data_IF_547284218052
#
_entry.id   IF_547284218052
#
_cell.length_a   1.000
_cell.length_b   1.000
_cell.length_c   1.000
_cell.angle_alpha   90.00
_cell.angle_beta   90.00
_cell.angle_gamma   90.00
#
_symmetry.space_group_name_H-M   'P 1'
#
loop_
_entity.id
_entity.type
_entity.pdbx_description
1 polymer ?
#
# COMPACT_ATOMS: atom_id res chain seq x y z
N UNK A 1 0.08 -7.36 -37.64
CA UNK A 1 -0.34 -7.86 -36.43
C UNK A 1 0.28 -6.74 -35.05
N UNK A 2 -0.90 -6.46 -34.19
CA UNK A 2 -0.25 -5.13 -32.95
C UNK A 2 0.43 -5.72 -32.27
N UNK A 3 0.70 -5.32 -31.61
CA UNK A 3 1.86 -5.80 -30.32
C UNK A 3 0.90 -5.92 -29.16
N UNK A 4 1.12 -6.93 -27.97
CA UNK A 4 0.62 -7.31 -26.79
C UNK A 4 0.43 -5.98 -25.93
N UNK A 5 -0.43 -5.88 -25.41
CA UNK A 5 -0.56 -4.38 -24.57
C UNK A 5 -0.36 -4.87 -23.51
N UNK A 6 0.36 -3.87 -22.79
CA UNK A 6 0.99 -4.36 -21.43
C UNK A 6 0.13 -3.49 -20.61
N UNK A 7 -0.12 -4.86 -19.74
CA UNK A 7 -1.17 -4.01 -18.55
C UNK A 7 -0.83 -4.09 -17.54
N UNK A 8 0.77 -3.60 -17.51
CA UNK A 8 1.63 -3.45 -15.59
C UNK A 8 0.58 -1.84 -15.74
N UNK A 9 0.92 -0.55 -16.75
CA UNK A 9 0.09 0.63 -16.52
C UNK A 9 -1.20 0.44 -15.99
N UNK A 10 -1.99 0.06 -16.71
CA UNK A 10 -3.55 -0.05 -15.79
C UNK A 10 -3.63 -0.82 -14.67
N UNK A 11 -2.77 -1.84 -14.03
CA UNK A 11 -2.79 -2.09 -12.88
C UNK A 11 -2.20 -1.57 -11.69
N UNK A 12 -0.95 -1.23 -12.17
CA UNK A 12 -0.59 0.36 -11.01
C UNK A 12 -1.66 1.13 -11.12
N UNK A 13 -2.72 1.69 -12.22
CA UNK A 13 -3.31 3.29 -12.02
C UNK A 13 -4.88 2.30 -11.24
N UNK A 14 -5.18 0.92 -11.36
CA UNK A 14 -6.12 0.53 -10.77
C UNK A 14 -6.01 -0.01 -9.30
N UNK A 15 -4.45 0.36 -8.81
CA UNK A 15 -3.80 0.13 -7.16
C UNK A 15 -4.18 1.12 -6.81
N UNK A 16 -3.36 2.28 -7.74
CA UNK A 16 -3.45 3.34 -7.36
C UNK A 16 -5.25 4.11 -6.72
N UNK A 17 -5.89 3.52 -7.76
CA UNK A 17 -7.54 4.05 -7.12
C UNK A 17 -8.16 3.19 -6.54
N UNK A 18 -7.38 2.02 -5.82
CA UNK A 18 -7.55 1.33 -4.78
C UNK A 18 -7.54 2.43 -3.59
N UNK A 19 -6.14 2.59 -3.24
CA UNK A 19 -6.04 3.34 -2.45
C UNK A 19 -6.59 4.65 -2.19
N UNK A 20 -6.80 4.85 -3.11
CA UNK A 20 -8.11 6.49 -3.05
C UNK A 20 -9.20 6.02 -2.28
N UNK A 21 -9.62 4.68 -2.65
CA UNK A 21 -10.67 3.95 -1.90
C UNK A 21 -10.99 3.85 -0.74
N UNK A 22 -10.38 3.03 -0.37
CA UNK A 22 -9.49 2.56 0.59
C UNK A 22 -9.13 3.80 1.76
N UNK A 23 -8.16 4.54 1.20
CA UNK A 23 -7.86 5.52 2.15
C UNK A 23 -9.53 6.83 2.52
N UNK A 24 -10.09 6.66 1.52
CA UNK A 24 -11.43 7.87 1.81
C UNK A 24 -12.27 6.72 2.98
N UNK A 25 -12.42 5.84 2.85
CA UNK A 25 -13.07 4.92 3.51
C UNK A 25 -12.87 4.94 5.38
N UNK A 26 -11.51 4.74 4.87
CA UNK A 26 -10.73 4.77 6.53
C UNK A 26 -10.79 6.11 7.28
N UNK A 27 -10.86 7.61 6.43
CA UNK A 27 -11.07 8.64 6.75
C UNK A 27 -12.26 8.93 7.34
N UNK A 28 -13.48 7.96 7.01
CA UNK A 28 -14.52 8.15 7.59
C UNK A 28 -15.05 7.72 9.27
N UNK A 29 -13.62 6.93 9.55
CA UNK A 29 -13.39 6.09 11.16
C UNK A 29 -12.46 6.79 11.98
N UNK A 30 -11.51 7.33 11.55
CA UNK A 30 -10.13 7.68 11.99
C UNK A 30 -9.30 8.76 11.71
N UNK A 31 -10.25 9.38 11.17
CA UNK A 31 -9.48 11.08 10.68
C UNK A 31 -9.08 10.86 9.45
N UNK A 32 -8.18 12.35 8.61
CA UNK A 32 -8.40 12.07 7.03
C UNK A 32 -6.96 11.62 7.00
N UNK A 33 -7.16 10.78 5.82
CA UNK A 33 -6.34 9.91 4.89
C UNK A 33 -5.68 10.95 3.54
N UNK A 34 -5.13 11.60 3.21
CA UNK A 34 -4.75 12.40 1.79
C UNK A 34 -4.23 11.69 1.00
N UNK A 35 -4.48 11.46 -0.32
CA UNK A 35 -4.01 10.80 -1.25
C UNK A 35 -3.31 11.34 -2.38
N UNK A 36 -2.36 11.77 -2.57
CA UNK A 36 -1.41 12.04 -3.64
C UNK A 36 -0.99 11.23 -4.43
N UNK A 37 -1.13 11.72 -6.33
CA UNK A 37 -0.13 10.76 -6.96
C UNK A 37 0.46 11.62 -8.41
N UNK A 38 1.76 10.80 -8.80
CA UNK A 38 2.14 11.02 -10.15
C UNK A 38 1.64 9.78 -10.45
N UNK A 39 1.88 9.79 -12.31
CA UNK A 39 2.37 8.77 -12.82
C UNK A 39 2.99 7.52 -12.04
N UNK A 40 3.93 7.54 -11.75
CA UNK A 40 4.80 6.53 -11.34
C UNK A 40 5.04 6.19 -9.68
N UNK A 41 4.19 7.20 -8.64
CA UNK A 41 4.04 7.16 -7.57
C UNK A 41 2.88 7.73 -6.71
N UNK A 42 2.83 7.20 -5.54
CA UNK A 42 1.34 7.08 -4.98
C UNK A 42 2.06 7.66 -3.18
N UNK A 43 0.88 8.53 -2.34
CA UNK A 43 1.62 8.68 -1.19
C UNK A 43 0.29 9.06 -1.04
N UNK A 44 0.29 8.22 0.25
CA UNK A 44 -0.83 8.23 1.18
C UNK A 44 -0.33 8.92 2.80
N UNK A 45 -1.11 10.33 3.12
CA UNK A 45 -0.44 10.52 5.04
C UNK A 45 -2.10 10.32 5.63
N UNK A 46 -1.39 9.97 6.83
CA UNK A 46 -2.60 10.09 8.29
C UNK A 46 -1.52 10.64 9.56
N UNK A 47 -1.80 11.53 9.61
CA UNK A 47 -1.44 11.74 10.88
C UNK A 47 0.07 12.33 10.78
N UNK A 48 0.80 12.13 11.36
CA UNK A 48 2.71 11.70 11.34
C UNK A 48 2.76 10.77 10.07
N UNK A 49 1.78 9.82 9.86
CA UNK A 49 2.36 8.90 8.80
C UNK A 49 2.07 8.87 7.79
N UNK A 50 3.59 8.66 6.90
CA UNK A 50 3.07 8.35 5.60
C UNK A 50 3.28 7.36 5.14
N UNK A 51 2.90 6.75 3.65
CA UNK A 51 2.97 5.37 2.88
C UNK A 51 3.60 6.36 1.64
N UNK A 52 4.14 5.83 1.02
CA UNK A 52 4.90 5.85 -0.22
C UNK A 52 4.82 4.75 -0.83
N UNK A 53 4.33 4.63 -2.41
CA UNK A 53 4.59 3.57 -3.47
C UNK A 53 4.78 4.05 -4.41
N UNK A 54 5.78 3.58 -4.78
CA UNK A 54 6.54 3.89 -6.57
C UNK A 54 6.89 2.66 -7.22
N UNK A 55 6.67 2.57 -8.56
CA UNK A 55 6.22 1.31 -9.48
C UNK A 55 6.92 2.26 -10.84
N UNK A 56 8.04 1.36 -11.32
CA UNK A 56 8.68 1.68 -12.79
C UNK A 56 7.80 0.21 -13.29
N UNK A 57 7.32 1.34 -14.57
CA UNK A 57 6.52 0.35 -15.93
C UNK A 57 7.08 -0.59 -16.71
N UNK A 58 8.82 0.42 -17.15
CA UNK A 58 9.39 -0.89 -17.69
C UNK A 58 9.41 -1.79 -16.98
N UNK A 59 10.24 -2.05 -15.87
CA UNK A 59 10.41 -3.20 -15.35
C UNK A 59 9.51 -3.90 -14.51
N UNK A 60 8.57 -3.16 -14.22
CA UNK A 60 7.36 -4.23 -13.30
C UNK A 60 8.02 -4.18 -12.22
N UNK A 61 8.69 -3.30 -11.52
CA UNK A 61 8.86 -3.41 -10.11
C UNK A 61 8.77 -2.26 -9.57
N UNK A 62 8.29 -2.44 -7.96
CA UNK A 62 7.90 -1.08 -7.13
C UNK A 62 8.65 -1.58 -5.62
N UNK A 63 8.19 -0.57 -4.94
CA UNK A 63 8.68 -0.49 -3.47
C UNK A 63 7.43 0.58 -3.10
N UNK A 64 7.44 0.07 -1.30
CA UNK A 64 6.67 0.70 -0.67
C UNK A 64 6.73 0.98 0.19
N UNK A 65 6.62 1.83 0.93
CA UNK A 65 7.35 2.34 2.59
C UNK A 65 6.19 2.95 3.25
N UNK A 66 6.09 2.61 4.74
CA UNK A 66 5.18 3.49 5.73
C UNK A 66 6.34 3.74 6.18
N UNK A 67 6.29 4.95 6.36
CA UNK A 67 6.67 5.98 7.67
C UNK A 67 6.53 5.90 9.08
N UNK A 68 6.67 6.13 10.12
CA UNK A 68 6.09 6.45 11.29
C UNK A 68 7.07 7.17 12.32
N UNK A 69 6.78 8.02 12.41
CA UNK A 69 7.63 8.90 13.46
C UNK A 69 8.55 8.01 14.34
N UNK A 70 8.25 7.08 14.69
CA UNK A 70 9.76 6.38 15.48
C UNK A 70 10.25 5.05 14.66
N UNK A 71 9.45 4.95 13.06
CA UNK A 71 10.17 3.40 12.55
C UNK A 71 9.24 4.13 11.49
N UNK A 72 10.26 3.20 10.22
CA UNK A 72 9.89 2.62 9.04
C UNK A 72 9.83 1.16 8.74
N UNK A 73 8.53 0.85 7.88
CA UNK A 73 8.75 -0.36 6.89
C UNK A 73 8.51 -0.55 5.49
N UNK A 74 9.22 -0.78 5.06
CA UNK A 74 9.81 -1.13 3.63
C UNK A 74 9.84 -2.51 2.76
N UNK A 75 9.19 -2.57 1.47
CA UNK A 75 9.25 -3.83 1.05
C UNK A 75 8.91 -3.54 -0.68
N UNK A 76 8.89 -4.56 -1.13
CA UNK A 76 9.13 -4.57 -2.72
C UNK A 76 7.82 -5.40 -3.56
N UNK A 77 7.68 -5.23 -4.76
CA UNK A 77 6.43 -5.77 -5.27
C UNK A 77 6.76 -5.56 -6.24
N UNK A 78 5.47 -6.47 -6.96
CA UNK A 78 6.31 -6.98 -8.76
C UNK A 78 5.07 -6.99 -9.16
N UNK A 79 4.79 -6.32 -10.60
CA UNK A 79 3.41 -6.61 -10.87
C UNK A 79 3.78 -7.08 -12.42
N UNK A 80 3.96 -8.53 -13.18
CA UNK A 80 4.20 -9.27 -14.20
C UNK A 80 3.49 -8.82 -15.50
N UNK A 81 3.87 -9.11 -16.96
CA UNK A 81 3.26 -9.23 -18.16
C UNK A 81 1.72 -9.46 -18.12
N UNK A 82 1.17 -10.28 -17.00
CA UNK A 82 0.21 -10.43 -16.67
C UNK A 82 -1.00 -10.16 -16.22
N UNK A 83 -0.60 -8.64 -15.46
CA UNK A 83 -0.94 -8.38 -14.72
C UNK A 83 -1.36 -8.70 -12.94
N UNK A 84 -0.08 -9.76 -12.72
CA UNK A 84 -0.30 -10.19 -11.12
C UNK A 84 0.50 -9.40 -10.59
N UNK A 85 0.44 -9.38 -9.16
CA UNK A 85 0.69 -8.49 -8.35
C UNK A 85 1.01 -9.54 -7.27
N UNK A 86 2.63 -9.21 -7.17
CA UNK A 86 2.87 -10.52 -6.33
C UNK A 86 4.38 -9.57 -5.40
N UNK A 87 3.67 -10.15 -4.44
CA UNK A 87 4.94 -9.62 -3.02
C UNK A 87 5.78 -10.98 -2.55
N UNK A 88 7.24 -10.81 -1.91
CA UNK A 88 8.01 -11.77 -1.49
C UNK A 88 6.94 -12.66 -1.30
N UNK A 89 6.33 -12.95 -0.33
CA UNK A 89 5.11 -13.32 0.31
C UNK A 89 4.71 -14.05 -0.65
N UNK A 90 4.05 -13.95 -1.99
CA UNK A 90 3.07 -14.49 -2.65
C UNK A 90 2.48 -13.10 -3.20
N UNK A 91 1.60 -13.91 -4.46
CA UNK A 91 0.58 -12.76 -5.07
C UNK A 91 -0.54 -12.57 -4.21
N UNK A 92 -0.76 -10.79 -4.73
CA UNK A 92 -1.65 -10.84 -3.73
C UNK A 92 -2.80 -9.76 -4.65
N UNK A 93 -3.99 -9.89 -4.37
CA UNK A 93 -5.06 -9.22 -4.85
C UNK A 93 -5.09 -7.71 -4.61
N UNK A 94 -5.04 -6.89 -5.82
CA UNK A 94 -4.98 -5.14 -5.57
C UNK A 94 -5.45 -4.99 -4.41
N UNK A 95 -6.92 -4.76 -4.54
CA UNK A 95 -7.62 -4.03 -3.38
C UNK A 95 -7.10 -5.23 -1.99
N UNK A 96 -6.77 -6.39 -1.63
CA UNK A 96 -6.16 -6.57 -0.38
C UNK A 96 -4.69 -5.80 0.09
N UNK A 97 -4.07 -5.64 -0.99
CA UNK A 97 -2.69 -4.71 -1.51
C UNK A 97 -3.09 -3.30 -0.52
N UNK A 98 -4.21 -2.66 -1.11
CA UNK A 98 -4.50 -1.57 -0.84
C UNK A 98 -4.93 -1.38 0.96
N UNK A 99 -5.50 -2.31 1.01
CA UNK A 99 -6.45 -2.33 2.36
C UNK A 99 -5.20 -2.90 2.86
N UNK A 100 -4.29 -3.59 3.17
CA UNK A 100 -3.13 -3.57 3.97
C UNK A 100 -1.91 -2.37 4.21
N UNK A 101 -1.51 -1.86 2.92
CA UNK A 101 -1.45 -0.83 3.17
C UNK A 101 -1.49 0.33 4.04
N UNK A 102 -3.41 0.71 3.69
CA UNK A 102 -3.96 1.37 4.81
C UNK A 102 -4.02 1.46 6.22
N UNK A 103 -4.00 -0.26 6.29
CA UNK A 103 -3.92 -0.54 7.62
C UNK A 103 -2.84 -0.19 8.51
N UNK A 104 -1.36 -0.35 7.62
CA UNK A 104 -0.09 -0.22 8.09
C UNK A 104 -0.34 1.36 8.56
N UNK A 105 -0.74 2.32 8.10
CA UNK A 105 -0.86 3.79 8.17
C UNK A 105 -1.30 3.79 9.37
N UNK A 106 -2.79 3.33 9.46
CA UNK A 106 -3.32 3.24 10.96
C UNK A 106 -2.80 2.86 12.36
N UNK A 107 -2.20 1.40 12.04
CA UNK A 107 -2.14 0.41 12.79
C UNK A 107 -0.44 1.28 13.59
N UNK A 108 0.03 2.36 13.54
CA UNK A 108 0.92 2.73 14.41
C UNK A 108 0.26 2.90 15.47
N UNK A 109 -1.13 3.18 15.76
CA UNK A 109 -1.39 3.51 17.11
C UNK A 109 -1.75 2.89 17.73
N UNK A 110 -2.09 1.61 17.19
CA UNK A 110 -2.35 0.16 17.90
C UNK A 110 -1.17 -0.35 18.53
N UNK A 111 0.09 0.07 17.99
CA UNK A 111 1.72 -0.67 18.53
C UNK A 111 2.05 0.26 19.06
N UNK A 112 1.51 1.40 19.61
CA UNK A 112 2.08 2.20 20.54
C UNK A 112 1.67 2.11 22.10
N UNK A 113 0.29 0.93 21.51
CA UNK A 113 0.09 0.46 22.81
C UNK A 113 0.72 -0.93 23.74
N UNK A 114 1.88 -0.86 23.14
CA UNK A 114 2.14 -2.35 23.35
C UNK A 114 1.64 -3.87 23.18
N UNK A 115 1.92 -3.08 23.81
CA UNK A 115 1.83 -3.80 23.52
C UNK A 115 1.61 -4.94 23.16
N UNK A 116 1.52 -4.53 23.46
CA UNK A 116 1.28 -5.51 22.98
C UNK A 116 1.31 -5.82 22.58
N UNK A 117 0.93 -5.72 22.29
CA UNK A 117 0.91 -6.46 22.03
C UNK A 117 0.48 -6.78 21.90
N UNK A 118 0.69 -6.81 21.75
CA UNK A 118 0.20 -7.47 21.08
C UNK A 118 -0.08 -7.76 20.93
N UNK A 119 -0.56 -7.55 21.18
CA UNK A 119 -0.04 -8.46 20.72
C UNK A 119 -0.68 -8.85 20.38
N UNK A 120 -0.88 -8.51 19.99
CA UNK A 120 -1.11 -9.33 19.56
C UNK A 120 -1.27 -10.01 20.09
N UNK A 121 -1.51 -9.46 19.77
CA UNK A 121 -1.96 -10.16 19.27
C UNK A 121 -1.69 -10.42 19.36
N UNK A 122 -2.25 -10.12 19.09
CA UNK A 122 -2.36 -10.53 19.16
C UNK A 122 -2.19 -10.95 19.21
N UNK A 123 -2.82 -10.31 19.13
CA UNK A 123 -2.87 -10.86 19.23
C UNK A 123 -2.75 -11.37 19.92
N UNK A 124 -3.84 -11.33 19.53
CA UNK A 124 -3.22 -11.81 19.72
C UNK A 124 -3.60 -12.58 19.97
N UNK A 125 -3.44 -12.12 19.60
CA UNK A 125 -3.89 -12.49 19.56
C UNK A 125 -4.24 -12.41 19.80
#
# INVERSE_FOLDING_TARGET
MSDPVDVRPHVWESLVSMLRVYAHAASLNGGPYTVTNSANEATVKHEDSVLNVSFGADSGEGNWCVTHPEREECGAFRIDEHGELTFPAGPKEIDQAAIDWIGYLGRDKVVADGSAGALAPTVHP
#
